data_IF_697739180507
#
_entry.id   IF_697739180507
#
_cell.length_a   1.000
_cell.length_b   1.000
_cell.length_c   1.000
_cell.angle_alpha   90.00
_cell.angle_beta   90.00
_cell.angle_gamma   90.00
#
_symmetry.space_group_name_H-M   'P 1'
#
loop_
_entity.id
_entity.type
_entity.pdbx_description
1 polymer ?
#
# COMPACT_ATOMS: atom_id res chain seq x y z
N UNK A 1 -5.77 4.40 -18.98
CA UNK A 1 -4.63 3.54 -17.80
C UNK A 1 -4.58 4.36 -16.91
N UNK A 2 -4.84 3.28 -15.29
CA UNK A 2 -4.79 4.09 -14.04
C UNK A 2 -3.48 3.79 -13.98
N UNK A 3 -2.49 4.55 -13.04
CA UNK A 3 -1.54 4.36 -13.20
C UNK A 3 -0.66 4.07 -11.67
N UNK A 4 -2.02 4.22 -10.28
CA UNK A 4 -1.93 3.96 -9.46
C UNK A 4 -3.15 3.88 -8.72
N UNK A 5 -3.41 3.02 -7.82
CA UNK A 5 -5.05 2.66 -6.67
C UNK A 5 -4.33 2.92 -5.37
N UNK A 6 -4.46 3.82 -4.71
CA UNK A 6 -4.15 4.36 -3.07
C UNK A 6 -5.03 4.00 -2.24
N UNK A 7 -5.35 2.48 -1.66
CA UNK A 7 -6.57 2.52 -0.58
C UNK A 7 -6.05 2.90 0.17
N UNK A 8 -6.20 4.01 0.91
CA UNK A 8 -6.12 4.29 2.54
C UNK A 8 -7.00 3.69 3.54
N UNK A 9 -6.19 3.26 4.18
CA UNK A 9 -6.83 2.48 5.77
C UNK A 9 -6.61 3.64 6.95
N UNK A 10 -7.66 3.91 7.59
CA UNK A 10 -7.73 3.72 9.29
C UNK A 10 -7.53 2.94 10.31
N UNK A 11 -7.75 1.82 9.62
CA UNK A 11 -7.39 0.68 10.42
C UNK A 11 -7.35 -0.55 9.54
N UNK A 12 -5.74 -1.16 9.84
CA UNK A 12 -5.13 -2.07 9.57
C UNK A 12 -5.86 -3.32 9.94
N UNK A 13 -6.41 -3.77 10.76
CA UNK A 13 -7.29 -5.48 10.99
C UNK A 13 -8.20 -5.13 10.83
N UNK A 14 -8.86 -4.40 10.33
CA UNK A 14 -10.36 -4.16 9.60
C UNK A 14 -10.35 -4.37 8.07
N UNK A 15 -9.27 -3.60 7.47
CA UNK A 15 -8.72 -3.71 5.96
C UNK A 15 -8.62 -5.06 5.86
N UNK A 16 -7.29 -5.71 6.55
CA UNK A 16 -6.95 -7.21 6.36
C UNK A 16 -8.48 -8.05 6.25
N UNK A 17 -9.13 -8.09 7.06
CA UNK A 17 -10.64 -8.59 7.30
C UNK A 17 -11.51 -8.50 6.19
N UNK A 18 -11.49 -7.18 5.70
CA UNK A 18 -12.43 -7.14 4.55
C UNK A 18 -11.69 -8.17 2.77
N UNK A 19 -10.43 -7.65 2.79
CA UNK A 19 -10.06 -7.70 1.66
C UNK A 19 -9.30 -9.03 1.31
N UNK A 20 -8.76 -9.58 2.99
CA UNK A 20 -8.51 -11.01 2.32
C UNK A 20 -9.47 -12.12 1.60
N UNK A 21 -10.62 -12.32 1.81
CA UNK A 21 -11.67 -13.39 1.40
C UNK A 21 -12.26 -12.73 -0.18
N UNK A 22 -12.19 -11.19 -0.72
CA UNK A 22 -12.14 -10.78 -1.37
C UNK A 22 -11.08 -10.83 -2.62
N UNK A 23 -9.76 -11.09 -2.29
CA UNK A 23 -8.62 -11.33 -3.04
C UNK A 23 -8.72 -12.78 -3.00
N UNK A 24 -8.98 -13.67 -2.39
CA UNK A 24 -9.34 -15.32 -2.53
C UNK A 24 -10.47 -15.52 -3.10
N UNK A 25 -11.25 -14.72 -3.74
CA UNK A 25 -12.61 -14.74 -4.07
C UNK A 25 -11.87 -14.52 -5.99
N UNK A 26 -11.39 -13.52 -5.86
CA UNK A 26 -10.36 -13.09 -7.35
C UNK A 26 -9.17 -13.95 -7.65
N UNK A 27 -8.73 -15.15 -7.04
CA UNK A 27 -7.71 -16.21 -7.31
C UNK A 27 -6.10 -15.23 -7.49
N UNK A 28 -6.28 -14.22 -6.46
CA UNK A 28 -5.34 -13.23 -6.64
C UNK A 28 -3.79 -13.75 -5.52
N UNK A 29 -2.96 -13.91 -6.07
CA UNK A 29 -1.93 -14.60 -5.28
C UNK A 29 -1.55 -13.76 -3.98
N UNK A 30 -1.85 -14.32 -2.87
CA UNK A 30 -1.66 -13.40 -1.48
C UNK A 30 0.21 -12.98 -2.06
N UNK A 31 0.74 -11.92 -2.21
CA UNK A 31 1.88 -11.58 -2.47
C UNK A 31 2.21 -10.30 -2.92
N UNK A 32 3.55 -10.03 -2.53
CA UNK A 32 4.41 -8.90 -2.73
C UNK A 32 5.67 -9.05 -2.53
N UNK A 33 6.36 -8.20 -3.60
CA UNK A 33 7.78 -8.47 -3.16
C UNK A 33 8.20 -6.60 -2.97
N UNK A 34 8.92 -6.80 -1.63
CA UNK A 34 9.33 -5.17 -1.11
C UNK A 34 10.03 -4.45 -2.12
N UNK A 35 9.52 -3.53 -2.39
CA UNK A 35 10.12 -2.24 -3.33
C UNK A 35 10.74 -1.22 -2.88
N UNK A 36 10.26 -1.24 -1.63
CA UNK A 36 11.09 -0.34 -0.82
C UNK A 36 10.36 -0.63 1.03
N UNK A 37 10.96 -0.94 1.89
CA UNK A 37 10.63 -0.96 3.27
C UNK A 37 9.92 0.60 3.57
N UNK A 38 8.88 0.51 5.01
CA UNK A 38 8.58 1.48 5.23
C UNK A 38 9.65 2.67 5.56
N UNK A 39 9.55 4.46 5.28
CA UNK A 39 10.13 4.87 5.68
C UNK A 39 10.26 6.54 5.02
N UNK A 40 10.76 7.18 5.90
CA UNK A 40 10.30 8.84 5.24
C UNK A 40 11.16 8.76 4.32
N UNK A 41 10.34 9.40 3.34
CA UNK A 41 10.94 9.87 1.97
C UNK A 41 11.00 11.24 2.08
N UNK A 42 12.07 12.55 2.68
CA UNK A 42 12.10 13.27 2.77
C UNK A 42 12.07 14.23 1.01
N UNK A 43 12.22 13.62 -0.35
CA UNK A 43 11.96 13.49 -1.69
C UNK A 43 10.48 14.22 -1.65
N UNK A 44 9.95 13.99 -1.19
CA UNK A 44 8.52 14.04 -1.43
C UNK A 44 7.48 14.97 -0.42
N UNK A 45 8.13 14.83 0.69
CA UNK A 45 8.04 16.29 1.75
C UNK A 45 8.52 15.35 3.13
N UNK A 46 8.60 16.74 4.14
CA UNK A 46 8.96 16.16 5.55
C UNK A 46 8.28 14.91 6.08
N UNK A 47 7.22 14.88 6.02
CA UNK A 47 6.00 14.24 6.78
C UNK A 47 5.70 13.11 5.95
N UNK A 48 6.43 12.83 4.66
CA UNK A 48 5.76 11.60 3.80
C UNK A 48 6.61 10.47 4.59
N UNK A 49 6.23 9.84 4.74
CA UNK A 49 6.03 8.49 5.33
C UNK A 49 5.61 7.20 4.15
N UNK A 50 6.48 6.36 2.91
CA UNK A 50 6.04 5.34 2.46
C UNK A 50 6.37 3.99 2.41
N UNK A 51 5.79 3.18 1.98
CA UNK A 51 6.34 1.59 1.53
C UNK A 51 5.69 1.45 0.46
N UNK A 52 6.83 0.64 -0.13
CA UNK A 52 6.23 0.36 -1.72
C UNK A 52 6.47 -1.14 -1.97
N UNK A 53 5.27 -1.62 -2.20
CA UNK A 53 5.30 -3.43 -2.38
C UNK A 53 5.24 -3.61 -4.26
N UNK A 54 5.49 -4.21 -5.02
CA UNK A 54 5.11 -4.73 -6.12
C UNK A 54 4.05 -5.83 -6.30
N UNK A 55 2.96 -5.68 -6.35
CA UNK A 55 2.13 -7.11 -6.76
C UNK A 55 2.44 -8.38 -7.38
N UNK A 56 1.76 -9.32 -7.65
CA UNK A 56 2.27 -10.46 -8.30
C UNK A 56 2.24 -10.00 -10.03
N UNK A 57 1.55 -8.95 -10.60
CA UNK A 57 1.01 -8.69 -11.72
C UNK A 57 1.93 -7.72 -12.31
N UNK A 58 2.87 -7.08 -11.37
CA UNK A 58 4.07 -5.93 -11.35
C UNK A 58 3.73 -4.63 -11.18
N UNK A 59 2.32 -4.53 -10.56
CA UNK A 59 2.16 -3.22 -10.12
C UNK A 59 2.68 -2.84 -9.21
N UNK A 60 3.36 -1.37 -9.11
CA UNK A 60 3.51 -0.56 -8.06
C UNK A 60 2.52 0.00 -7.22
N UNK A 61 2.44 -0.55 -5.96
CA UNK A 61 1.38 -0.20 -4.66
C UNK A 61 2.55 0.38 -3.80
N UNK A 62 1.99 1.65 -3.67
CA UNK A 62 2.15 2.65 -2.60
C UNK A 62 1.69 3.17 -1.36
N UNK A 63 1.76 2.32 -0.29
CA UNK A 63 1.62 2.56 1.16
C UNK A 63 2.28 4.10 1.81
N UNK A 64 1.31 5.37 1.36
CA UNK A 64 1.83 6.57 2.33
C UNK A 64 1.08 6.61 3.26
N UNK A 65 1.41 7.83 3.91
CA UNK A 65 1.44 8.20 5.21
C UNK A 65 1.60 9.25 5.79
N UNK A 66 0.99 10.73 6.10
CA UNK A 66 1.97 11.73 6.40
C UNK A 66 1.58 11.91 7.79
N UNK A 67 2.23 12.19 8.56
CA UNK A 67 2.20 12.52 10.03
C UNK A 67 2.33 14.19 9.55
N UNK A 68 1.40 14.95 9.44
CA UNK A 68 1.24 16.07 9.63
C UNK A 68 -0.59 16.42 9.33
N UNK A 69 -0.70 16.06 11.04
CA UNK A 69 -2.59 16.66 11.30
C UNK A 69 -2.09 18.15 12.51
N UNK A 70 -2.47 18.93 12.14
CA UNK A 70 -2.41 20.44 12.61
C UNK A 70 -3.62 21.08 12.29
#
# INVERSE_FOLDING_TARGET
MFSYIMPGTNDLSRAITFYDPLMDILAYPRGGTDEGAPGLRPHFGEDFYSAYVRDPDGNKLAFVYYTAQS
#
